data_IF_860433318338
#
_entry.id   IF_860433318338
#
_cell.length_a   1.000
_cell.length_b   1.000
_cell.length_c   1.000
_cell.angle_alpha   90.00
_cell.angle_beta   90.00
_cell.angle_gamma   90.00
#
_symmetry.space_group_name_H-M   'P 1'
#
loop_
_entity.id
_entity.type
_entity.pdbx_description
1 polymer ?
#
# COMPACT_ATOMS: atom_id res chain seq x y z
N UNK A 1 -15.51 -3.60 29.04
CA UNK A 1 -15.21 -3.01 28.30
C UNK A 1 -14.16 -3.14 27.27
N UNK A 2 -15.16 -3.14 25.87
CA UNK A 2 -13.92 -3.92 24.55
C UNK A 2 -12.84 -2.46 24.88
N UNK A 3 -11.65 -2.91 24.50
CA UNK A 3 -10.28 -2.06 24.43
C UNK A 3 -10.93 -1.46 22.89
N UNK A 4 -10.02 0.05 23.17
CA UNK A 4 -10.43 1.04 21.96
C UNK A 4 -9.65 0.02 20.85
N UNK A 5 -10.36 0.28 19.73
CA UNK A 5 -9.56 -0.11 18.48
C UNK A 5 -9.85 1.06 17.52
N UNK A 6 -8.25 0.92 17.13
CA UNK A 6 -7.95 1.72 15.81
C UNK A 6 -8.32 1.44 14.26
N UNK A 7 -9.53 2.32 14.20
CA UNK A 7 -9.61 2.17 12.25
C UNK A 7 -8.57 3.04 11.39
N UNK A 8 -8.11 3.71 11.58
CA UNK A 8 -7.73 4.36 10.87
C UNK A 8 -6.20 4.93 11.67
N UNK A 9 -5.28 4.44 10.83
CA UNK A 9 -3.94 4.81 11.06
C UNK A 9 -2.74 5.34 9.85
N UNK A 10 -2.43 6.98 10.30
CA UNK A 10 -1.96 7.83 9.20
C UNK A 10 -0.65 8.30 9.84
N UNK A 11 0.31 7.52 8.83
CA UNK A 11 1.70 7.52 9.13
C UNK A 11 2.49 8.91 8.30
N UNK A 12 2.65 10.02 8.55
CA UNK A 12 3.53 10.91 7.72
C UNK A 12 5.09 10.95 8.03
N UNK A 13 5.23 10.36 9.17
CA UNK A 13 6.82 10.29 9.80
C UNK A 13 7.65 9.27 9.54
N UNK A 14 9.20 9.64 9.00
CA UNK A 14 10.11 8.31 9.05
C UNK A 14 10.56 7.84 9.96
N UNK A 15 10.26 8.67 10.95
CA UNK A 15 10.77 8.80 12.54
C UNK A 15 9.92 7.65 13.07
N UNK A 16 8.76 7.29 12.78
CA UNK A 16 8.31 5.80 13.07
C UNK A 16 8.60 4.64 12.29
N UNK A 17 9.42 4.32 11.13
CA UNK A 17 9.83 3.99 10.50
C UNK A 17 11.09 3.54 11.06
N UNK A 18 12.09 4.11 11.53
CA UNK A 18 13.49 3.92 12.15
C UNK A 18 13.36 3.08 13.13
N UNK A 19 14.57 2.58 12.82
CA UNK A 19 15.05 1.27 13.79
C UNK A 19 14.37 0.91 15.21
N UNK A 20 14.56 2.06 15.74
CA UNK A 20 14.12 2.48 17.13
C UNK A 20 12.91 2.22 17.65
N UNK A 21 11.78 2.58 16.66
CA UNK A 21 10.56 2.98 16.90
C UNK A 21 9.73 1.98 15.84
N UNK A 22 10.56 1.30 15.05
CA UNK A 22 9.85 0.25 13.76
C UNK A 22 9.32 -0.96 14.08
N UNK A 23 9.50 -1.40 15.56
CA UNK A 23 8.79 -2.77 16.25
C UNK A 23 8.14 -2.37 16.90
N UNK A 24 7.64 -1.24 17.66
CA UNK A 24 6.45 0.03 18.28
C UNK A 24 5.32 -0.19 16.91
N UNK A 25 5.46 0.50 15.82
CA UNK A 25 4.93 0.62 15.02
C UNK A 25 4.42 -1.03 14.13
N UNK A 26 5.05 -1.31 14.25
CA UNK A 26 4.58 -2.69 13.95
C UNK A 26 3.51 -3.46 14.67
N UNK A 27 4.00 -3.21 16.12
CA UNK A 27 3.06 -3.73 17.04
C UNK A 27 1.79 -3.30 16.90
N UNK A 28 1.68 -1.71 16.95
CA UNK A 28 0.69 -1.17 16.96
C UNK A 28 -0.12 -1.50 16.02
N UNK A 29 0.26 -1.72 15.10
CA UNK A 29 -0.31 -1.90 13.53
C UNK A 29 -1.21 -3.43 13.65
N UNK A 30 -0.52 -4.33 13.90
CA UNK A 30 -0.90 -5.99 14.40
C UNK A 30 -1.79 -5.97 15.24
N UNK A 31 -2.08 -5.08 17.00
CA UNK A 31 -2.96 -5.13 17.51
C UNK A 31 -3.95 -4.23 16.61
N UNK A 32 -3.85 -3.69 16.11
CA UNK A 32 -5.42 -3.32 15.47
C UNK A 32 -5.26 -3.91 14.05
N UNK A 33 -4.75 -4.70 13.73
CA UNK A 33 -5.23 -5.83 12.73
C UNK A 33 -6.56 -6.29 12.19
N UNK A 34 -7.52 -6.59 12.86
CA UNK A 34 -8.81 -6.93 13.13
C UNK A 34 -9.51 -5.48 13.00
N UNK A 35 -9.48 -4.51 13.05
CA UNK A 35 -9.80 -2.99 12.89
C UNK A 35 -9.56 -1.90 11.95
N UNK A 36 -8.46 -2.22 11.29
CA UNK A 36 -7.65 -1.54 10.37
C UNK A 36 -8.76 -1.25 9.40
N UNK A 37 -9.39 -0.09 9.42
CA UNK A 37 -9.71 0.44 7.85
C UNK A 37 -8.83 1.23 6.80
N UNK A 38 -8.57 1.86 7.35
CA UNK A 38 -7.80 3.00 6.75
C UNK A 38 -6.20 3.17 7.31
N UNK A 39 -5.27 2.65 6.46
CA UNK A 39 -3.87 2.90 6.49
C UNK A 39 -3.41 3.96 5.76
N UNK A 40 -2.40 5.12 5.86
CA UNK A 40 -1.82 6.05 5.04
C UNK A 40 -0.58 5.79 5.61
N UNK A 41 0.27 5.40 4.84
CA UNK A 41 1.97 5.74 4.32
C UNK A 41 2.32 6.75 3.59
N UNK A 42 2.59 8.16 4.27
CA UNK A 42 2.39 9.07 3.28
C UNK A 42 3.82 9.75 3.47
N UNK A 43 4.32 10.32 1.99
CA UNK A 43 5.73 11.22 1.96
C UNK A 43 6.77 10.35 3.03
N UNK A 44 7.01 9.04 3.64
CA UNK A 44 7.86 8.59 4.22
C UNK A 44 8.87 7.84 3.30
N UNK A 45 9.82 8.91 4.31
CA UNK A 45 11.52 8.62 3.62
C UNK A 45 12.58 7.40 4.18
N UNK A 46 12.28 6.45 3.81
CA UNK A 46 13.35 5.04 4.54
C UNK A 46 13.54 4.04 3.28
N UNK A 47 14.63 3.22 3.22
CA UNK A 47 14.91 2.43 2.62
C UNK A 47 13.55 1.19 2.04
N UNK A 48 13.72 0.38 1.16
CA UNK A 48 13.04 -0.95 0.61
C UNK A 48 13.08 -1.76 1.31
N UNK A 49 14.23 -1.59 2.26
CA UNK A 49 13.90 -3.29 2.67
C UNK A 49 13.20 -3.05 4.03
N UNK A 50 13.05 -1.67 4.48
CA UNK A 50 12.29 -1.44 5.89
C UNK A 50 10.54 -1.43 5.49
N UNK A 51 10.72 -0.89 4.21
CA UNK A 51 8.82 -0.85 3.42
C UNK A 51 8.75 -2.65 3.18
N UNK A 52 9.63 -3.29 2.77
CA UNK A 52 9.39 -4.76 2.56
C UNK A 52 9.21 -5.66 3.94
N UNK A 53 9.90 -5.05 4.86
CA UNK A 53 9.55 -5.90 6.15
C UNK A 53 8.14 -5.13 6.77
N UNK A 54 8.29 -4.04 6.96
CA UNK A 54 6.70 -3.53 7.11
C UNK A 54 5.54 -4.10 6.72
N UNK A 55 5.04 -4.29 4.96
CA UNK A 55 4.42 -4.58 4.20
C UNK A 55 4.07 -6.20 4.23
N UNK A 56 5.26 -6.59 4.12
CA UNK A 56 5.27 -8.28 4.20
C UNK A 56 4.89 -8.45 5.50
N UNK A 57 5.27 -7.95 6.94
CA UNK A 57 4.70 -8.59 8.30
C UNK A 57 2.74 -7.60 8.37
N UNK A 58 2.78 -7.51 8.11
CA UNK A 58 1.29 -6.98 8.17
C UNK A 58 0.14 -7.31 7.44
N UNK A 59 -0.90 -8.27 7.79
CA UNK A 59 -2.14 -8.73 7.29
C UNK A 59 -2.84 -7.85 7.73
N UNK A 60 -4.52 -7.09 7.17
CA UNK A 60 -5.41 -5.94 7.23
C UNK A 60 -6.35 -6.66 6.90
N UNK A 61 -7.26 -7.72 7.71
CA UNK A 61 -8.36 -8.12 6.77
C UNK A 61 -9.37 -7.37 6.34
N UNK A 62 -9.57 -5.91 7.10
CA UNK A 62 -10.82 -4.62 6.78
C UNK A 62 -9.93 -3.95 6.05
N UNK A 63 -8.92 -3.86 5.58
CA UNK A 63 -8.49 -3.08 4.91
C UNK A 63 -9.07 -2.30 3.77
N UNK A 64 -9.99 -0.94 3.85
CA UNK A 64 -10.84 -0.59 2.93
C UNK A 64 -10.36 0.58 2.21
N UNK A 65 -9.27 1.55 2.61
CA UNK A 65 -8.65 2.16 2.20
C UNK A 65 -7.21 2.44 2.19
N UNK A 66 -5.96 2.21 1.19
CA UNK A 66 -4.79 2.34 1.47
C UNK A 66 -4.35 3.77 0.22
N UNK A 67 -3.47 4.49 1.52
CA UNK A 67 -2.92 5.00 0.70
C UNK A 67 -0.75 4.99 0.78
N UNK A 68 -0.35 5.01 -0.33
CA UNK A 68 1.04 4.62 -0.25
C UNK A 68 2.06 5.89 -0.69
N UNK A 69 2.36 6.82 -0.81
CA UNK A 69 3.31 7.23 -1.16
C UNK A 69 4.23 8.16 -1.03
N UNK A 70 5.83 7.83 -1.77
CA UNK A 70 6.98 7.85 -1.48
C UNK A 70 7.18 9.28 -1.69
N UNK A 71 8.37 9.66 -0.74
CA UNK A 71 9.42 10.98 -0.73
C UNK A 71 10.38 10.65 -1.50
N UNK A 72 10.16 11.60 -2.92
CA UNK A 72 11.22 11.48 -3.73
C UNK A 72 12.19 10.49 -4.59
N UNK A 73 12.79 10.35 -5.53
CA UNK A 73 13.17 8.88 -6.26
C UNK A 73 13.79 8.23 -5.17
N UNK A 74 13.48 7.07 -4.95
CA UNK A 74 13.77 5.94 -4.19
C UNK A 74 14.86 5.21 -5.08
N UNK A 75 16.04 5.83 -5.54
CA UNK A 75 16.96 5.41 -6.34
C UNK A 75 17.88 3.93 -5.53
N UNK A 76 17.57 2.94 -7.25
CA UNK A 76 17.71 1.73 -6.42
C UNK A 76 17.29 0.92 -5.97
N UNK A 77 15.41 0.97 -5.92
CA UNK A 77 14.21 0.05 -5.28
C UNK A 77 14.10 -0.78 -6.22
N UNK A 78 14.81 -1.14 -6.98
CA UNK A 78 13.27 -2.23 -7.99
C UNK A 78 12.53 -3.57 -7.74
N UNK A 79 13.02 -3.77 -6.15
CA UNK A 79 11.56 -4.27 -5.82
C UNK A 79 10.66 -3.71 -5.61
N UNK A 80 10.35 -2.40 -5.14
CA UNK A 80 9.38 -1.69 -4.34
C UNK A 80 7.82 -1.91 -5.21
N UNK A 81 7.86 -1.54 -6.53
CA UNK A 81 6.35 -1.81 -7.33
C UNK A 81 5.99 -3.40 -6.91
N UNK A 82 6.92 -5.03 -6.96
CA UNK A 82 6.55 -6.14 -6.29
C UNK A 82 5.94 -6.56 -4.85
N UNK A 83 6.82 -5.92 -3.99
CA UNK A 83 6.33 -5.31 -2.97
C UNK A 83 5.24 -4.64 -2.40
N UNK A 84 4.70 -3.93 -2.72
CA UNK A 84 3.43 -3.37 -3.02
C UNK A 84 2.21 -4.04 -3.67
N UNK A 85 2.54 -4.75 -4.64
CA UNK A 85 1.67 -5.82 -5.76
C UNK A 85 1.35 -7.18 -4.48
N UNK A 86 2.60 -7.60 -4.01
CA UNK A 86 2.35 -8.60 -2.77
C UNK A 86 1.63 -8.25 -1.63
N UNK A 87 1.80 -6.47 -1.14
CA UNK A 87 1.05 -6.44 -0.56
C UNK A 87 -0.85 -6.24 -0.75
N UNK A 88 -1.04 -5.65 -2.07
CA UNK A 88 -2.21 -5.24 -2.45
C UNK A 88 -2.58 -6.66 -2.57
N UNK A 89 -2.16 -7.95 -3.42
CA UNK A 89 -2.82 -9.62 -3.34
C UNK A 89 -3.49 -9.99 -2.12
N UNK A 90 -2.92 -9.45 -0.49
CA UNK A 90 -3.64 -10.04 0.55
C UNK A 90 -4.46 -9.26 0.88
N UNK A 91 -5.33 -8.29 0.49
CA UNK A 91 -6.03 -7.38 1.03
C UNK A 91 -6.85 -6.96 -0.41
N UNK A 92 -7.51 -7.73 -0.23
CA UNK A 92 -8.64 -7.78 -1.90
C UNK A 92 -10.01 -7.05 -1.53
N UNK A 93 -9.83 -6.86 0.36
CA UNK A 93 -11.46 -5.70 0.49
C UNK A 93 -10.95 -3.98 0.44
N UNK A 94 -9.48 -4.03 -0.13
CA UNK A 94 -9.65 -2.99 -0.62
C UNK A 94 -10.26 -1.80 -1.64
N UNK A 95 -10.68 -1.13 -1.39
CA UNK A 95 -11.91 -0.06 -2.17
C UNK A 95 -11.30 1.42 -2.90
N UNK A 96 -10.07 1.83 -2.06
CA UNK A 96 -9.82 3.04 -2.32
C UNK A 96 -8.36 2.68 -2.20
N UNK A 97 -7.82 3.13 -3.20
CA UNK A 97 -6.08 3.04 -4.14
C UNK A 97 -5.58 4.31 -4.14
N UNK A 98 -4.54 4.34 -3.03
CA UNK A 98 -3.63 6.14 -3.99
C UNK A 98 -2.12 5.67 -3.39
N UNK A 99 -1.02 5.66 -4.80
CA UNK A 99 0.03 5.15 -4.80
C UNK A 99 1.12 5.90 -5.54
N UNK A 100 2.03 6.68 -5.10
CA UNK A 100 2.91 7.53 -5.50
C UNK A 100 4.00 7.50 -4.93
N UNK A 101 4.78 7.82 -6.21
CA UNK A 101 6.50 7.48 -6.16
C UNK A 101 6.55 6.31 -6.38
N UNK A 102 6.16 5.21 -6.79
CA UNK A 102 6.28 4.11 -7.80
C UNK A 102 7.31 4.04 -8.66
N UNK A 103 8.01 5.24 -9.44
CA UNK A 103 8.83 5.30 -10.41
C UNK A 103 10.35 4.79 -10.24
N UNK A 104 9.77 3.60 -10.55
CA UNK A 104 11.42 2.34 -10.46
C UNK A 104 12.21 2.66 -12.24
N UNK A 105 13.44 2.85 -12.13
CA UNK A 105 13.99 2.28 -13.62
C UNK A 105 13.83 0.92 -13.89
N UNK A 106 13.52 -0.02 -13.08
CA UNK A 106 12.71 -1.38 -12.92
C UNK A 106 11.58 -1.10 -13.42
N UNK A 107 11.73 -2.79 -14.28
CA UNK A 107 10.14 -3.36 -15.09
C UNK A 107 8.96 -3.50 -14.17
N UNK A 108 8.03 -3.04 -14.15
CA UNK A 108 6.86 -3.50 -13.07
C UNK A 108 6.97 -4.71 -13.39
N UNK A 109 6.79 -5.50 -12.49
CA UNK A 109 6.14 -6.85 -12.02
C UNK A 109 4.77 -7.30 -12.91
N UNK A 110 4.95 -8.02 -13.74
CA UNK A 110 3.40 -8.94 -14.65
C UNK A 110 2.97 -9.57 -13.68
N UNK A 111 1.71 -9.55 -13.49
CA UNK A 111 0.66 -10.07 -12.71
C UNK A 111 -0.34 -10.74 -13.72
N UNK A 112 -0.32 -11.59 -13.13
CA UNK A 112 -2.04 -12.82 -13.97
C UNK A 112 -3.31 -12.76 -12.97
N UNK A 113 -3.64 -12.02 -12.16
CA UNK A 113 -4.80 -12.43 -11.29
C UNK A 113 -5.66 -11.78 -11.91
N UNK A 114 -6.85 -12.03 -12.14
CA UNK A 114 -8.28 -11.67 -12.47
C UNK A 114 -8.58 -10.80 -11.51
N UNK A 115 -8.30 -10.98 -10.28
CA UNK A 115 -9.55 -10.53 -8.95
C UNK A 115 -8.12 -9.91 -8.28
N UNK A 116 -7.44 -9.44 -8.25
CA UNK A 116 -6.51 -8.61 -7.53
C UNK A 116 -6.85 -7.42 -6.86
N UNK A 117 -7.68 -6.54 -7.31
CA UNK A 117 -8.81 -5.80 -5.99
C UNK A 117 -10.37 -5.99 -6.37
N UNK A 118 -10.87 -7.16 -6.20
CA UNK A 118 -12.51 -7.08 -6.94
C UNK A 118 -13.40 -6.29 -6.40
N UNK A 119 -13.49 -5.16 -5.50
CA UNK A 119 -14.04 -4.74 -4.58
C UNK A 119 -13.63 -3.15 -5.21
N UNK A 120 -12.23 -2.32 -5.72
CA UNK A 120 -12.13 -1.78 -5.63
C UNK A 120 -12.53 -0.17 -6.57
N UNK A 121 -12.72 0.51 -6.07
CA UNK A 121 -13.87 1.87 -6.62
C UNK A 121 -13.09 2.86 -6.96
N UNK A 122 -12.21 3.35 -6.49
CA UNK A 122 -11.27 4.71 -6.74
C UNK A 122 -9.97 4.21 -6.75
N UNK A 123 -9.33 4.09 -8.07
CA UNK A 123 -7.86 4.15 -8.25
C UNK A 123 -7.20 5.78 -8.07
N UNK A 124 -5.81 5.72 -7.79
CA UNK A 124 -5.34 7.20 -7.89
C UNK A 124 -3.79 6.96 -8.25
N UNK A 125 -3.48 7.40 -9.20
CA UNK A 125 -1.60 7.04 -8.85
C UNK A 125 -1.05 7.95 -9.91
N UNK A 126 -0.06 7.65 -10.10
CA UNK A 126 1.31 8.35 -11.31
C UNK A 126 0.69 7.48 -12.76
N UNK A 127 0.47 8.52 -13.51
CA UNK A 127 0.37 7.67 -15.10
C UNK A 127 1.30 6.44 -15.42
N UNK A 128 2.00 6.26 -15.35
CA UNK A 128 3.01 5.15 -15.32
C UNK A 128 2.70 4.00 -14.14
N UNK A 129 2.03 4.25 -13.21
CA UNK A 129 1.79 2.90 -12.00
C UNK A 129 0.44 2.93 -12.65
N UNK A 130 -0.39 3.32 -12.98
CA UNK A 130 -1.92 3.56 -13.49
C UNK A 130 -1.54 2.48 -14.81
N UNK A 131 -0.63 2.94 -16.06
CA UNK A 131 -0.29 2.37 -17.24
C UNK A 131 0.04 0.76 -16.74
N UNK A 132 0.42 0.32 -15.66
CA UNK A 132 0.94 -1.07 -15.01
C UNK A 132 0.09 -1.42 -14.45
N UNK A 133 -1.34 -0.96 -13.95
CA UNK A 133 -1.94 -1.90 -12.47
C UNK A 133 -2.84 -1.98 -14.06
N UNK A 134 -3.33 -1.03 -14.82
CA UNK A 134 -4.77 -1.07 -15.68
C UNK A 134 -4.40 -1.85 -16.91
N UNK A 135 -3.34 -2.88 -16.79
CA UNK A 135 -2.45 -3.52 -17.64
C UNK A 135 -4.04 -5.11 -18.06
N UNK A 136 -4.46 -5.40 -16.78
CA UNK A 136 -5.60 -6.04 -16.87
C UNK A 136 -6.68 -5.30 -16.25
N UNK A 137 -7.59 -4.66 -17.30
CA UNK A 137 -8.32 -4.28 -16.05
C UNK A 137 -9.70 -4.79 -15.77
N UNK A 138 -9.59 -5.97 -15.97
CA UNK A 138 -11.01 -7.57 -15.26
C UNK A 138 -10.49 -7.76 -14.04
N UNK A 139 -9.07 -7.46 -13.28
CA UNK A 139 -8.89 -7.41 -11.94
C UNK A 139 -9.59 -6.59 -11.44
N UNK A 140 -10.62 -5.49 -11.49
CA UNK A 140 -11.11 -4.42 -11.02
C UNK A 140 -12.42 -4.30 -11.60
N UNK A 141 -13.57 -5.02 -11.76
CA UNK A 141 -14.77 -4.94 -12.05
C UNK A 141 -15.36 -4.25 -11.28
N UNK A 142 -15.23 -3.42 -10.12
CA UNK A 142 -16.18 -2.31 -9.67
C UNK A 142 -15.59 -1.11 -9.83
N UNK A 143 -14.16 -0.91 -10.44
CA UNK A 143 -13.37 -0.01 -10.65
C UNK A 143 -14.63 1.61 -10.99
N UNK A 144 -14.53 2.51 -10.38
CA UNK A 144 -15.72 3.55 -10.95
C UNK A 144 -14.78 4.61 -11.01
N UNK A 145 -14.03 5.41 -10.27
CA UNK A 145 -12.73 6.60 -10.64
C UNK A 145 -11.67 6.26 -10.98
N UNK A 146 -11.06 6.53 -11.91
CA UNK A 146 -9.17 6.85 -11.99
C UNK A 146 -8.95 8.66 -11.82
N UNK A 147 -8.12 8.72 -11.13
CA UNK A 147 -7.39 9.49 -11.34
C UNK A 147 -5.56 9.58 -11.20
N UNK A 148 -5.24 11.30 -11.15
CA UNK A 148 -3.53 10.70 -11.81
C UNK A 148 -2.98 12.70 -11.04
N UNK A 149 -2.08 12.00 -10.19
CA UNK A 149 -1.12 12.85 -9.39
C UNK A 149 -0.14 13.05 -9.95
#
# INVERSE_FOLDING_TARGET
MSPPSLTRLDLQSAMMLHPLFFQYTLDLIRANSGSLQHLVLDYIRTSASTWKKLLKSIALPKLESFTFKLYGQTVGEESLPGIVLEFLTRHPTIRELELEGLNSTAQYPQFDSTDLLPILESLEATPRTLSWLLQNPTAYPKLKRISHT
#
